data_IF_823691910890
#
_entry.id   IF_823691910890
#
_cell.length_a   1.000
_cell.length_b   1.000
_cell.length_c   1.000
_cell.angle_alpha   90.00
_cell.angle_beta   90.00
_cell.angle_gamma   90.00
#
_symmetry.space_group_name_H-M   'P 1'
#
loop_
_entity.id
_entity.type
_entity.pdbx_description
1 polymer ?
#
# COMPACT_ATOMS: atom_id res chain seq x y z
N UNK A 1 -9.97 -27.87 -28.42
CA UNK A 1 -9.09 -27.07 -26.97
C UNK A 1 -8.06 -28.25 -26.39
N UNK A 2 -6.41 -27.90 -26.31
CA UNK A 2 -5.63 -28.78 -26.15
C UNK A 2 -5.55 -29.07 -24.52
N UNK A 3 -5.74 -30.24 -23.95
CA UNK A 3 -5.52 -30.08 -22.20
C UNK A 3 -4.44 -29.31 -21.87
N UNK A 4 -4.60 -29.01 -20.90
CA UNK A 4 -3.87 -28.26 -19.76
C UNK A 4 -4.04 -26.75 -20.34
N UNK A 5 -4.61 -26.29 -21.03
CA UNK A 5 -5.04 -24.54 -21.80
C UNK A 5 -6.46 -24.36 -20.57
N UNK A 6 -5.62 -22.84 -19.68
CA UNK A 6 -6.50 -22.08 -19.23
C UNK A 6 -7.34 -21.61 -19.73
N UNK A 7 -8.97 -21.34 -19.43
CA UNK A 7 -9.86 -20.52 -19.36
C UNK A 7 -10.68 -19.75 -18.84
N UNK A 8 -11.26 -18.79 -19.08
CA UNK A 8 -12.21 -17.68 -18.14
C UNK A 8 -13.53 -18.33 -18.60
N UNK A 9 -14.35 -18.79 -17.70
CA UNK A 9 -15.34 -18.85 -17.40
C UNK A 9 -16.53 -18.32 -16.30
N UNK A 10 -17.72 -17.77 -17.15
CA UNK A 10 -18.65 -16.63 -16.62
C UNK A 10 -19.70 -17.26 -15.75
N UNK A 11 -19.83 -18.47 -15.69
CA UNK A 11 -20.53 -19.65 -15.00
C UNK A 11 -20.13 -19.72 -13.46
N UNK A 12 -20.94 -20.50 -12.37
CA UNK A 12 -20.83 -20.79 -11.24
C UNK A 12 -19.62 -22.11 -11.12
N UNK A 13 -18.82 -21.87 -9.91
CA UNK A 13 -17.49 -22.95 -9.82
C UNK A 13 -17.87 -23.81 -9.68
N UNK A 14 -18.73 -24.20 -9.27
CA UNK A 14 -19.41 -25.55 -8.96
C UNK A 14 -20.64 -26.22 -10.34
N UNK A 15 -20.27 -25.33 -11.44
CA UNK A 15 -21.22 -25.77 -12.44
C UNK A 15 -20.05 -25.95 -13.47
N UNK A 16 -19.13 -26.84 -13.95
CA UNK A 16 -17.96 -25.94 -14.58
C UNK A 16 -18.35 -27.18 -15.50
N UNK A 17 -18.93 -27.14 -16.84
CA UNK A 17 -18.51 -27.44 -18.07
C UNK A 17 -17.49 -29.33 -18.20
N UNK A 18 -18.07 -30.05 -18.42
CA UNK A 18 -17.41 -31.80 -19.03
C UNK A 18 -16.56 -31.33 -19.42
N UNK A 19 -15.14 -32.09 -19.28
CA UNK A 19 -13.95 -31.62 -19.99
C UNK A 19 -13.57 -30.60 -19.42
N UNK A 20 -13.78 -30.31 -18.09
CA UNK A 20 -13.12 -28.92 -17.65
C UNK A 20 -13.14 -28.45 -16.10
N UNK A 21 -11.90 -28.48 -15.43
CA UNK A 21 -11.75 -28.06 -13.91
C UNK A 21 -11.36 -27.21 -13.20
N UNK A 22 -11.65 -26.94 -12.31
CA UNK A 22 -11.97 -25.46 -11.80
C UNK A 22 -10.05 -25.56 -12.01
N UNK A 23 -9.58 -24.39 -11.94
CA UNK A 23 -7.62 -23.98 -11.02
C UNK A 23 -7.94 -23.50 -9.65
N UNK A 24 -8.21 -24.50 -8.90
CA UNK A 24 -8.54 -24.20 -7.43
C UNK A 24 -7.07 -24.76 -6.69
N UNK A 25 -5.79 -25.41 -7.29
CA UNK A 25 -5.14 -26.45 -7.22
C UNK A 25 -5.11 -27.59 -6.74
N UNK A 26 -6.43 -27.62 -7.38
CA UNK A 26 -6.52 -29.57 -7.04
C UNK A 26 -6.54 -30.12 -8.43
N UNK A 27 -6.20 -31.35 -8.71
CA UNK A 27 -6.27 -31.81 -10.18
C UNK A 27 -5.19 -31.48 -10.74
N UNK A 28 -4.38 -31.33 -10.25
CA UNK A 28 -2.96 -30.75 -11.28
C UNK A 28 -3.08 -29.10 -11.78
N UNK A 29 -4.10 -28.29 -11.56
CA UNK A 29 -4.28 -26.80 -12.06
C UNK A 29 -3.30 -26.19 -11.29
N UNK A 30 -3.03 -24.80 -11.64
CA UNK A 30 -2.90 -23.92 -10.55
C UNK A 30 -3.61 -23.26 -9.85
N UNK A 31 -3.59 -22.71 -8.87
CA UNK A 31 -4.48 -22.24 -7.60
C UNK A 31 -5.13 -20.74 -8.34
N UNK A 32 -5.54 -19.94 -9.19
CA UNK A 32 -6.00 -18.50 -9.78
C UNK A 32 -7.14 -17.89 -9.19
N UNK A 33 -7.84 -18.54 -7.64
CA UNK A 33 -8.67 -18.00 -7.09
C UNK A 33 -8.21 -16.37 -6.22
N UNK A 34 -8.56 -15.46 -6.78
CA UNK A 34 -8.04 -14.25 -5.86
C UNK A 34 -7.21 -13.71 -6.61
N UNK A 35 -6.34 -14.05 -8.24
CA UNK A 35 -5.08 -13.94 -8.41
C UNK A 35 -5.63 -12.58 -9.63
N UNK A 36 -4.92 -11.71 -10.20
CA UNK A 36 -4.28 -11.44 -11.44
C UNK A 36 -3.33 -12.26 -11.91
N UNK A 37 -3.61 -12.58 -13.22
CA UNK A 37 -2.48 -13.33 -13.92
C UNK A 37 -1.60 -12.22 -14.43
N UNK A 38 -0.19 -12.59 -14.49
CA UNK A 38 0.53 -12.18 -15.19
C UNK A 38 1.58 -13.07 -16.21
N UNK A 39 1.66 -12.26 -17.45
CA UNK A 39 2.39 -13.01 -18.19
C UNK A 39 3.86 -13.48 -17.83
N UNK A 40 3.62 -15.06 -17.99
CA UNK A 40 5.58 -15.24 -17.91
C UNK A 40 6.64 -14.78 -18.90
N UNK A 41 7.97 -15.12 -18.42
CA UNK A 41 8.89 -14.09 -18.88
C UNK A 41 10.20 -13.81 -18.16
N UNK A 42 11.29 -13.35 -18.47
CA UNK A 42 12.01 -13.46 -17.68
C UNK A 42 12.28 -12.65 -16.19
N UNK A 43 11.31 -11.91 -16.29
CA UNK A 43 11.06 -11.51 -14.84
C UNK A 43 10.04 -12.49 -13.80
N UNK A 44 9.29 -13.29 -14.68
CA UNK A 44 8.70 -14.06 -14.05
C UNK A 44 8.27 -15.65 -14.50
N UNK A 45 8.78 -16.54 -13.49
CA UNK A 45 8.71 -17.71 -14.18
C UNK A 45 7.09 -18.38 -13.69
N UNK A 46 6.61 -19.51 -14.25
CA UNK A 46 5.37 -20.24 -14.75
C UNK A 46 5.47 -20.58 -13.13
N UNK A 47 4.80 -20.45 -12.47
CA UNK A 47 3.78 -20.87 -11.31
C UNK A 47 4.46 -19.88 -10.32
N UNK A 48 5.20 -18.82 -11.16
CA UNK A 48 5.62 -17.85 -9.71
C UNK A 48 4.57 -17.37 -8.71
N UNK A 49 4.40 -16.68 -8.04
CA UNK A 49 2.92 -16.01 -6.98
C UNK A 49 3.60 -14.61 -6.77
N UNK A 50 2.74 -13.74 -6.03
CA UNK A 50 3.47 -12.59 -5.68
C UNK A 50 2.15 -11.65 -5.04
N UNK A 51 2.78 -10.46 -4.78
CA UNK A 51 1.98 -9.18 -4.91
C UNK A 51 0.62 -9.30 -3.37
N UNK A 52 0.22 -7.98 -3.33
CA UNK A 52 -0.41 -7.76 -2.22
C UNK A 52 -2.27 -6.66 -2.88
N UNK A 53 -2.89 -7.41 -2.30
CA UNK A 53 -4.86 -7.03 -2.65
C UNK A 53 -4.66 -5.66 -1.52
N UNK A 54 -3.47 -5.40 -0.15
CA UNK A 54 -3.60 -4.35 0.21
C UNK A 54 -2.34 -3.50 0.61
N UNK A 55 -2.03 -2.23 0.70
CA UNK A 55 -0.37 -1.86 0.74
C UNK A 55 -1.08 -0.59 1.66
N UNK A 56 0.12 -0.38 2.86
CA UNK A 56 0.08 0.75 3.72
C UNK A 56 0.97 1.02 3.59
N UNK A 57 1.25 2.17 3.41
CA UNK A 57 2.69 3.45 2.80
C UNK A 57 3.62 3.18 3.85
N UNK A 58 4.65 3.01 3.57
CA UNK A 58 6.26 3.01 4.50
C UNK A 58 6.41 4.84 4.09
N UNK A 59 7.33 5.78 5.40
CA UNK A 59 7.89 6.79 5.41
C UNK A 59 8.80 6.68 4.06
N UNK A 60 9.56 5.88 3.57
CA UNK A 60 10.13 5.79 2.48
C UNK A 60 9.46 6.14 1.55
N UNK A 61 8.37 5.47 0.90
CA UNK A 61 7.56 5.22 0.05
C UNK A 61 6.56 6.65 0.08
N UNK A 62 6.67 7.43 0.75
CA UNK A 62 6.54 9.22 0.67
C UNK A 62 7.33 10.00 -0.23
N UNK A 63 6.61 10.95 -0.85
CA UNK A 63 7.50 11.36 -2.02
C UNK A 63 8.32 12.73 -0.42
N UNK A 64 9.66 13.11 -1.30
CA UNK A 64 10.02 14.13 -0.16
C UNK A 64 9.45 15.36 -0.29
N UNK A 65 9.20 15.66 1.20
CA UNK A 65 8.41 16.65 1.14
C UNK A 65 8.54 17.51 2.44
N UNK A 66 8.46 18.59 2.56
CA UNK A 66 9.32 20.21 3.38
C UNK A 66 7.94 20.65 4.07
N UNK A 67 7.80 20.64 5.41
CA UNK A 67 6.91 21.98 5.61
C UNK A 67 7.47 23.25 6.44
N UNK A 68 6.61 24.18 6.11
CA UNK A 68 6.84 25.64 6.45
C UNK A 68 6.51 25.89 7.50
N UNK A 69 6.65 26.23 8.52
CA UNK A 69 5.58 27.03 9.93
C UNK A 69 6.63 28.36 10.36
N UNK A 70 5.41 29.28 10.70
CA UNK A 70 6.31 30.23 11.14
C UNK A 70 5.86 29.95 12.36
N UNK A 71 6.62 31.06 13.27
CA UNK A 71 7.03 31.45 14.27
C UNK A 71 7.01 32.62 14.82
N UNK A 72 6.14 32.78 15.64
CA UNK A 72 6.57 34.67 16.35
C UNK A 72 7.70 34.71 17.43
N UNK A 73 8.54 35.01 17.08
CA UNK A 73 9.79 35.14 17.87
C UNK A 73 9.93 36.42 18.50
N UNK A 74 9.97 36.68 19.93
CA UNK A 74 9.63 37.55 20.63
C UNK A 74 11.69 37.92 21.62
N UNK A 75 12.19 38.49 20.60
CA UNK A 75 13.32 39.16 21.29
C UNK A 75 13.05 39.70 23.15
N UNK A 76 13.63 38.24 24.02
CA UNK A 76 13.29 38.83 25.81
C UNK A 76 14.48 40.07 25.81
N UNK A 77 15.19 40.64 24.93
CA UNK A 77 16.03 41.91 25.33
C UNK A 77 15.29 42.75 25.12
N UNK A 78 13.72 42.76 24.48
CA UNK A 78 13.17 44.31 24.51
C UNK A 78 11.98 44.22 25.45
N UNK A 79 11.90 43.49 26.50
CA UNK A 79 10.66 43.41 27.64
C UNK A 79 12.03 44.22 29.21
N UNK A 80 11.28 45.05 29.26
CA UNK A 80 11.46 45.84 30.58
C UNK A 80 11.29 44.44 31.50
N UNK A 81 12.35 45.12 32.30
CA UNK A 81 12.80 43.86 33.48
C UNK A 81 11.01 44.06 34.48
N UNK A 82 10.87 42.32 34.57
CA UNK A 82 9.78 42.28 35.88
C UNK A 82 8.55 41.87 34.64
N UNK A 83 8.20 41.64 33.23
CA UNK A 83 7.55 40.51 32.65
C UNK A 83 8.38 39.17 32.34
N UNK A 84 7.46 38.46 33.10
CA UNK A 84 7.81 36.82 32.96
C UNK A 84 7.30 36.40 32.22
N UNK A 85 6.93 35.71 30.96
CA UNK A 85 6.28 35.89 29.61
C UNK A 85 6.71 33.55 29.52
N UNK A 86 6.72 33.02 30.39
CA UNK A 86 7.08 31.66 30.15
C UNK A 86 5.92 31.03 28.91
N UNK A 87 7.20 31.36 27.87
CA UNK A 87 7.03 30.52 27.19
C UNK A 87 7.69 28.92 27.70
N UNK A 88 6.45 28.15 27.80
CA UNK A 88 7.47 26.38 27.44
C UNK A 88 7.60 26.19 26.49
N UNK A 89 9.14 26.60 26.38
CA UNK A 89 10.08 26.28 25.20
C UNK A 89 11.03 25.08 25.75
N UNK A 90 10.33 24.20 25.72
CA UNK A 90 12.01 23.22 26.29
C UNK A 90 12.72 22.70 26.34
N UNK A 91 13.41 23.92 24.76
CA UNK A 91 14.78 23.67 24.54
C UNK A 91 15.15 25.16 24.02
N UNK A 92 16.30 25.99 25.05
CA UNK A 92 16.69 26.94 24.48
C UNK A 92 18.41 26.67 23.65
N UNK A 93 18.87 27.26 22.34
CA UNK A 93 19.88 26.94 21.64
C UNK A 93 20.42 28.47 21.82
N UNK A 94 21.39 28.93 22.16
CA UNK A 94 21.85 29.95 22.16
C UNK A 94 22.29 30.45 21.08
N UNK A 95 22.34 29.37 19.53
CA UNK A 95 22.26 29.93 18.04
C UNK A 95 21.36 30.37 17.59
N UNK A 96 19.87 30.31 18.47
CA UNK A 96 18.68 30.55 18.06
C UNK A 96 18.14 29.52 17.30
N UNK A 97 18.12 28.83 17.23
CA UNK A 97 16.95 27.01 16.43
C UNK A 97 16.70 26.69 17.39
N UNK A 98 15.28 26.79 16.96
CA UNK A 98 14.02 26.07 17.59
C UNK A 98 13.46 24.76 16.97
N UNK A 99 13.77 23.58 18.13
CA UNK A 99 13.30 23.07 17.19
C UNK A 99 11.85 22.42 17.83
N UNK A 100 11.12 22.51 17.06
CA UNK A 100 9.19 22.23 17.27
C UNK A 100 8.90 20.77 16.94
N UNK A 101 8.13 20.29 17.04
CA UNK A 101 7.62 18.82 16.74
C UNK A 101 5.95 18.96 16.38
N UNK A 102 5.91 18.95 14.89
CA UNK A 102 4.16 19.25 14.59
C UNK A 102 3.79 17.85 14.79
N UNK A 103 2.47 18.11 14.64
CA UNK A 103 1.50 16.92 15.34
C UNK A 103 1.43 15.87 14.18
N UNK A 104 1.55 14.84 14.22
CA UNK A 104 1.60 13.71 13.58
C UNK A 104 -0.20 13.75 12.50
N UNK A 105 0.59 13.71 11.20
CA UNK A 105 -0.70 13.65 10.34
C UNK A 105 -1.30 12.12 9.39
N UNK A 106 -1.80 11.37 8.80
CA UNK A 106 -2.47 10.23 8.66
C UNK A 106 -2.20 9.50 9.80
N UNK A 107 -3.07 7.97 9.36
CA UNK A 107 -3.74 7.36 10.40
C UNK A 107 -2.22 5.87 10.13
N UNK A 108 -1.72 5.42 9.14
CA UNK A 108 -1.35 4.53 8.38
C UNK A 108 -1.54 3.38 8.24
N UNK A 109 -2.90 4.06 7.98
CA UNK A 109 -3.95 2.86 6.87
C UNK A 109 -3.68 2.09 5.56
N UNK A 110 -3.86 0.68 5.39
CA UNK A 110 -3.56 0.18 4.56
C UNK A 110 -4.74 0.75 3.32
N UNK A 111 -4.60 0.27 2.08
CA UNK A 111 -5.33 1.26 0.89
C UNK A 111 -6.04 -0.26 0.20
N UNK A 112 -6.54 -0.37 -0.84
CA UNK A 112 -6.78 -1.00 -1.55
C UNK A 112 -5.89 -0.57 -2.63
N UNK A 113 -5.23 -2.19 -3.37
CA UNK A 113 -4.25 -1.86 -4.34
C UNK A 113 -4.84 -2.71 -5.41
N UNK A 114 -5.66 -2.71 -5.59
CA UNK A 114 -6.17 -3.86 -7.04
C UNK A 114 -6.98 -2.24 -7.56
N UNK A 115 -7.25 -2.93 -8.87
CA UNK A 115 -7.49 -2.33 -10.11
C UNK A 115 -9.06 -2.87 -10.09
N UNK A 116 -10.19 -1.60 -10.66
CA UNK A 116 -11.52 -1.91 -10.75
C UNK A 116 -11.17 -3.36 -11.48
N UNK A 117 -12.25 -4.53 -11.21
CA UNK A 117 -12.11 -5.75 -11.48
C UNK A 117 -13.61 -6.64 -11.76
N UNK A 118 -13.36 -7.72 -12.19
CA UNK A 118 -14.96 -7.93 -13.11
C UNK A 118 -14.40 -9.64 -12.40
N UNK A 119 -15.07 -10.52 -11.74
CA UNK A 119 -14.66 -11.94 -11.18
C UNK A 119 -15.30 -12.88 -12.49
N UNK A 120 -14.59 -13.68 -12.58
CA UNK A 120 -14.80 -14.88 -13.44
C UNK A 120 -13.86 -15.95 -12.81
N UNK A 121 -14.14 -17.39 -13.43
CA UNK A 121 -13.93 -18.38 -12.98
C UNK A 121 -12.61 -18.59 -14.05
N UNK A 122 -11.35 -19.33 -13.56
CA UNK A 122 -10.79 -19.70 -14.56
C UNK A 122 -10.72 -21.55 -13.98
N UNK A 123 -10.84 -22.30 -15.47
CA UNK A 123 -10.79 -23.49 -15.45
C UNK A 123 -9.92 -23.47 -16.26
N UNK A 124 -9.26 -25.37 -16.67
CA UNK A 124 -8.25 -25.93 -17.66
C UNK A 124 -9.00 -26.90 -18.04
N UNK A 125 -8.59 -27.07 -19.16
CA UNK A 125 -8.93 -28.52 -19.88
C UNK A 125 -8.17 -29.58 -19.37
N UNK A 126 -9.21 -30.72 -19.55
CA UNK A 126 -8.86 -32.08 -18.91
C UNK A 126 -8.54 -32.78 -20.17
#
# INVERSE_FOLDING_TARGET
VPTGMVMMWSGAANAIPSGYVLCDGNNSTPDLRDRFVVGAGSGYAVGNTGGSSSVTLTAAQMPSHTHTYSDLYVLQQALSPGIDIDFNATTWDPNGNRTGTTNSAGSGQSHENRPPYYALCYVMKT
#
